data_IF_114549418008
#
_entry.id   IF_114549418008
#
_cell.length_a   1.000
_cell.length_b   1.000
_cell.length_c   1.000
_cell.angle_alpha   90.00
_cell.angle_beta   90.00
_cell.angle_gamma   90.00
#
_symmetry.space_group_name_H-M   'P 1'
#
loop_
_entity.id
_entity.type
_entity.pdbx_description
1 polymer ?
#
# COMPACT_ATOMS: atom_id res chain seq x y z
N UNK A 1 4.66 18.43 -10.39
CA UNK A 1 4.01 17.29 -10.71
C UNK A 1 4.31 15.79 -9.98
N UNK A 2 2.75 15.41 -9.96
CA UNK A 2 2.22 14.18 -9.11
C UNK A 2 3.22 12.95 -9.68
N UNK A 3 3.53 12.26 -8.74
CA UNK A 3 4.62 10.36 -8.88
C UNK A 3 3.49 9.70 -9.74
N UNK A 4 3.79 9.02 -10.71
CA UNK A 4 2.67 8.02 -11.33
C UNK A 4 1.86 7.40 -9.73
N UNK A 5 2.86 7.17 -9.15
CA UNK A 5 2.50 5.85 -7.42
C UNK A 5 1.48 6.98 -6.81
N UNK A 6 1.43 8.35 -6.66
CA UNK A 6 0.46 8.98 -6.33
C UNK A 6 -0.99 9.04 -7.07
N UNK A 7 -0.65 9.28 -8.14
CA UNK A 7 -2.35 9.27 -8.83
C UNK A 7 -2.57 7.75 -8.54
N UNK A 8 -2.05 6.73 -8.42
CA UNK A 8 -2.26 5.36 -8.52
C UNK A 8 -2.99 5.43 -6.87
N UNK A 9 -2.26 5.47 -6.03
CA UNK A 9 -3.16 6.01 -4.82
C UNK A 9 -3.89 6.76 -4.52
N UNK A 10 -4.62 7.37 -5.53
CA UNK A 10 -5.37 8.54 -5.59
C UNK A 10 -6.35 7.82 -6.05
N UNK A 11 -6.59 6.75 -7.38
CA UNK A 11 -7.53 6.49 -7.70
C UNK A 11 -8.32 5.20 -7.10
N UNK A 12 -7.23 4.44 -6.44
CA UNK A 12 -7.94 3.49 -5.13
C UNK A 12 -8.90 4.07 -4.83
N UNK A 13 -8.35 4.94 -3.81
CA UNK A 13 -8.74 5.76 -2.63
C UNK A 13 -10.16 6.20 -3.74
N UNK A 14 -10.53 6.74 -4.80
CA UNK A 14 -11.32 7.38 -5.39
C UNK A 14 -12.10 6.31 -5.33
N UNK A 15 -12.01 5.04 -6.15
CA UNK A 15 -12.69 3.86 -5.99
C UNK A 15 -13.03 3.40 -4.73
N UNK A 16 -12.43 3.03 -3.75
CA UNK A 16 -13.11 2.96 -2.30
C UNK A 16 -14.28 3.65 -2.00
N UNK A 17 -14.15 5.02 -2.46
CA UNK A 17 -14.70 6.03 -1.84
C UNK A 17 -16.38 5.79 -2.32
N UNK A 18 -16.59 5.94 -3.79
CA UNK A 18 -17.00 5.66 -5.07
C UNK A 18 -17.78 4.23 -4.23
N UNK A 19 -17.16 3.02 -4.23
CA UNK A 19 -17.78 2.14 -3.78
C UNK A 19 -18.67 1.49 -2.21
N UNK A 20 -18.11 3.11 -1.33
CA UNK A 20 -19.21 2.87 -0.23
C UNK A 20 -19.88 3.72 -0.13
N UNK A 21 -19.87 4.82 -1.25
CA UNK A 21 -21.17 5.66 -1.45
C UNK A 21 -22.56 5.00 -2.22
N UNK A 22 -22.14 3.50 -3.09
CA UNK A 22 -22.86 2.89 -3.63
C UNK A 22 -23.75 1.60 -2.78
N UNK A 23 -22.90 1.34 -1.81
CA UNK A 23 -23.40 0.69 -0.54
C UNK A 23 -24.39 1.64 0.57
N UNK A 24 -23.83 2.61 0.44
CA UNK A 24 -24.97 3.18 0.97
C UNK A 24 -26.20 3.66 0.14
N UNK A 25 -26.07 3.49 -1.07
CA UNK A 25 -27.17 4.12 -1.82
C UNK A 25 -27.75 2.76 -2.00
N UNK A 26 -27.36 1.76 -1.77
CA UNK A 26 -28.10 0.12 -1.76
C UNK A 26 -28.67 -0.12 -0.73
N UNK A 27 -28.20 0.22 0.37
CA UNK A 27 -29.08 0.23 2.27
C UNK A 27 -30.04 0.78 2.08
N UNK A 28 -29.99 2.51 1.28
CA UNK A 28 -31.17 3.10 1.06
C UNK A 28 -32.10 2.88 0.58
N UNK A 29 -31.95 2.28 -0.65
CA UNK A 29 -32.98 1.69 -1.56
C UNK A 29 -33.95 0.35 -1.00
N UNK A 30 -32.70 -0.27 0.12
CA UNK A 30 -33.76 -1.54 0.30
C UNK A 30 -34.46 -1.51 1.87
N UNK A 31 -33.82 -0.88 2.76
CA UNK A 31 -34.51 -0.57 4.21
C UNK A 31 -34.45 1.04 4.48
N UNK A 32 -33.80 1.87 3.65
CA UNK A 32 -33.87 2.81 4.28
C UNK A 32 -32.52 3.68 5.16
N UNK A 33 -31.73 4.94 5.17
CA UNK A 33 -30.72 4.83 6.01
C UNK A 33 -32.16 6.12 7.28
N UNK A 34 -30.84 5.82 8.85
CA UNK A 34 -31.26 6.72 9.31
C UNK A 34 -31.49 7.84 9.35
N UNK A 35 -32.30 8.81 10.06
CA UNK A 35 -32.76 10.40 9.70
C UNK A 35 -31.54 10.84 10.30
N UNK A 36 -30.73 10.74 11.41
CA UNK A 36 -29.95 11.41 11.71
C UNK A 36 -28.25 11.14 10.83
N UNK A 37 -28.35 9.95 9.75
CA UNK A 37 -27.44 9.30 9.01
C UNK A 37 -27.53 10.44 7.52
N UNK A 38 -28.79 10.48 7.15
CA UNK A 38 -29.32 11.17 6.12
C UNK A 38 -28.62 12.64 6.65
N UNK A 39 -29.26 12.90 7.34
CA UNK A 39 -28.77 14.59 7.76
C UNK A 39 -27.44 14.74 7.89
N UNK A 40 -26.38 14.05 8.39
CA UNK A 40 -24.91 13.88 8.27
C UNK A 40 -24.73 13.64 6.69
N UNK A 41 -25.22 13.37 6.29
CA UNK A 41 -24.73 13.37 4.75
C UNK A 41 -25.11 14.58 4.03
N UNK A 42 -25.91 15.25 4.44
CA UNK A 42 -26.54 16.97 3.68
C UNK A 42 -25.13 17.76 4.59
N UNK A 43 -25.13 17.37 5.72
CA UNK A 43 -23.70 18.86 6.13
C UNK A 43 -22.59 18.50 5.70
N UNK A 44 -21.94 17.18 5.27
CA UNK A 44 -21.05 16.84 4.67
C UNK A 44 -21.14 16.86 2.95
N UNK A 45 -22.29 17.43 2.52
CA UNK A 45 -22.04 17.80 1.31
C UNK A 45 -22.23 16.69 0.44
N UNK A 46 -22.59 15.35 0.83
CA UNK A 46 -22.47 14.11 -0.58
C UNK A 46 -23.75 13.95 -0.37
N UNK A 47 -23.80 13.63 -1.71
CA UNK A 47 -24.92 12.99 -2.44
C UNK A 47 -24.62 11.07 -2.95
N UNK A 48 -25.66 10.20 -2.67
CA UNK A 48 -25.60 9.22 -3.07
C UNK A 48 -25.53 9.12 -4.81
N UNK A 49 -24.63 8.43 -4.87
CA UNK A 49 -25.17 8.07 -6.64
C UNK A 49 -26.04 6.97 -7.03
N UNK A 50 -26.99 7.70 -7.88
CA UNK A 50 -28.19 6.75 -8.24
C UNK A 50 -27.30 5.38 -8.58
N UNK A 51 -27.64 3.89 -8.06
CA UNK A 51 -26.82 3.08 -7.98
C UNK A 51 -26.98 1.81 -9.09
N UNK A 52 -27.64 1.67 -10.11
CA UNK A 52 -28.10 1.14 -11.15
C UNK A 52 -27.58 1.94 -12.27
N UNK A 53 -27.46 3.12 -12.62
CA UNK A 53 -26.34 3.92 -13.07
C UNK A 53 -25.09 4.16 -12.99
N UNK A 54 -24.40 3.98 -12.00
CA UNK A 54 -22.85 3.95 -11.25
C UNK A 54 -22.61 2.91 -11.26
N UNK A 55 -22.85 1.84 -11.03
CA UNK A 55 -22.68 0.26 -10.32
C UNK A 55 -21.51 -0.07 -11.50
N UNK A 56 -22.16 -0.31 -12.85
CA UNK A 56 -21.23 -1.12 -13.88
C UNK A 56 -20.11 -0.54 -14.54
N UNK A 57 -20.21 0.92 -13.99
CA UNK A 57 -19.08 1.31 -14.06
C UNK A 57 -17.86 1.51 -13.01
N UNK A 58 -18.35 1.45 -11.92
CA UNK A 58 -17.47 0.79 -10.90
C UNK A 58 -16.92 -0.29 -10.81
N UNK A 59 -17.89 -1.19 -10.85
CA UNK A 59 -17.37 -2.79 -11.23
C UNK A 59 -16.13 -2.76 -11.97
N UNK A 60 -16.30 -2.09 -12.80
CA UNK A 60 -14.94 -2.69 -14.24
C UNK A 60 -13.91 -1.90 -13.99
N UNK A 61 -13.81 -0.69 -13.52
CA UNK A 61 -12.71 0.07 -12.83
C UNK A 61 -11.89 -1.07 -11.66
N UNK A 62 -13.05 -1.13 -10.48
CA UNK A 62 -12.46 -2.17 -9.49
C UNK A 62 -11.96 -3.58 -9.99
N UNK A 63 -12.75 -4.77 -11.06
CA UNK A 63 -11.94 -5.17 -11.42
C UNK A 63 -10.82 -5.80 -12.17
N UNK A 64 -10.46 -4.89 -12.52
CA UNK A 64 -8.96 -4.12 -13.02
C UNK A 64 -7.84 -3.72 -11.82
N UNK A 65 -8.13 -3.17 -11.09
CA UNK A 65 -7.55 -3.16 -9.76
C UNK A 65 -7.20 -4.19 -9.38
N UNK A 66 -8.22 -4.82 -8.96
CA UNK A 66 -8.58 -6.21 -7.73
C UNK A 66 -7.58 -7.49 -9.34
N UNK A 67 -7.75 -7.41 -10.50
CA UNK A 67 -6.92 -8.44 -11.29
C UNK A 67 -5.63 -7.96 -11.16
N UNK A 68 -4.89 -6.76 -10.54
CA UNK A 68 -3.28 -6.46 -10.91
C UNK A 68 -2.85 -6.95 -9.61
N UNK A 69 -3.66 -6.51 -8.46
CA UNK A 69 -3.07 -6.08 -6.95
C UNK A 69 -3.69 -7.56 -5.93
N UNK A 70 -4.80 -7.94 -6.11
CA UNK A 70 -5.39 -9.14 -5.90
C UNK A 70 -6.10 -10.21 -6.17
N UNK A 71 -5.22 -10.68 -7.46
CA UNK A 71 -5.33 -11.98 -8.21
C UNK A 71 -6.38 -13.19 -8.00
N UNK A 72 -6.09 -13.46 -6.63
CA UNK A 72 -6.56 -14.53 -5.49
C UNK A 72 -8.14 -14.33 -5.14
N UNK A 73 -8.15 -13.02 -5.09
CA UNK A 73 -9.44 -12.29 -4.56
C UNK A 73 -10.70 -11.94 -6.23
N UNK A 74 -10.42 -12.21 -7.24
CA UNK A 74 -11.21 -12.00 -8.72
C UNK A 74 -12.38 -12.96 -8.52
N UNK A 75 -12.27 -13.97 -8.40
CA UNK A 75 -13.22 -14.95 -8.31
C UNK A 75 -14.40 -14.49 -7.48
N UNK A 76 -14.05 -14.30 -5.98
CA UNK A 76 -14.83 -13.94 -5.22
C UNK A 76 -15.84 -12.88 -5.64
N UNK A 77 -14.91 -11.78 -6.54
CA UNK A 77 -15.49 -10.17 -6.83
C UNK A 77 -16.81 -10.93 -7.29
N UNK A 78 -16.15 -11.32 -8.43
CA UNK A 78 -17.11 -11.55 -10.11
C UNK A 78 -18.32 -12.11 -9.46
N UNK A 79 -18.49 -13.30 -8.32
CA UNK A 79 -19.69 -14.33 -8.19
C UNK A 79 -20.39 -13.57 -7.47
N UNK A 80 -20.11 -12.03 -6.74
CA UNK A 80 -20.82 -10.95 -5.56
C UNK A 80 -21.88 -10.84 -7.20
N UNK A 81 -21.41 -9.76 -8.33
CA UNK A 81 -22.09 -9.54 -9.37
C UNK A 81 -22.78 -10.53 -10.05
N UNK A 82 -22.22 -11.79 -10.50
CA UNK A 82 -23.58 -12.74 -11.24
C UNK A 82 -22.59 -13.95 -10.75
N UNK A 83 -24.47 -14.92 -10.61
CA UNK A 83 -23.72 -16.40 -10.70
C UNK A 83 -24.38 -17.02 -11.52
N UNK A 84 -23.85 -17.38 -12.50
CA UNK A 84 -23.77 -18.18 -13.78
C UNK A 84 -24.70 -19.66 -13.78
N UNK A 85 -23.67 -20.14 -12.80
CA UNK A 85 -23.84 -21.82 -12.50
C UNK A 85 -25.70 -22.54 -11.29
N UNK A 86 -26.66 -21.63 -11.19
CA UNK A 86 -27.52 -21.75 -10.00
C UNK A 86 -28.76 -22.23 -10.62
N UNK A 87 -29.59 -23.63 -9.80
CA UNK A 87 -30.54 -24.07 -10.43
C UNK A 87 -31.66 -23.13 -9.88
N UNK A 88 -31.67 -22.58 -8.89
CA UNK A 88 -32.74 -21.84 -8.38
C UNK A 88 -32.14 -20.12 -7.58
N UNK A 89 -32.90 -18.94 -7.89
CA UNK A 89 -33.23 -18.11 -7.10
C UNK A 89 -32.91 -17.73 -5.81
N UNK A 90 -32.36 -18.02 -4.89
CA UNK A 90 -32.82 -18.16 -3.32
C UNK A 90 -31.37 -16.78 -2.89
N UNK A 91 -31.74 -16.80 -1.36
CA UNK A 91 -31.64 -15.53 -0.59
C UNK A 91 -29.60 -15.52 -0.76
N UNK A 92 -28.99 -16.81 -0.71
CA UNK A 92 -27.63 -17.14 -0.96
C UNK A 92 -26.93 -17.05 -2.21
N UNK A 93 -28.08 -17.39 -3.55
CA UNK A 93 -27.95 -17.77 -4.88
C UNK A 93 -27.89 -16.19 -5.41
N UNK A 94 -28.82 -15.16 -4.94
CA UNK A 94 -28.67 -14.16 -5.41
C UNK A 94 -28.02 -13.14 -5.62
N UNK A 95 -27.82 -12.19 -6.76
CA UNK A 95 -26.63 -11.27 -6.93
C UNK A 95 -26.89 -10.10 -7.19
N UNK A 96 -25.77 -8.67 -7.16
CA UNK A 96 -26.48 -7.98 -7.45
C UNK A 96 -27.13 -7.57 -8.81
N UNK A 97 -26.42 -8.37 -9.93
CA UNK A 97 -27.08 -9.05 -11.19
C UNK A 97 -28.72 -8.47 -11.12
N UNK A 98 -29.13 -9.16 -9.83
CA UNK A 98 -30.55 -9.78 -9.91
C UNK A 98 -30.99 -8.48 -9.26
N UNK A 99 -30.39 -8.11 -8.41
CA UNK A 99 -30.82 -6.80 -8.02
C UNK A 99 -30.96 -5.68 -8.71
N UNK A 100 -29.96 -5.32 -9.55
CA UNK A 100 -30.15 -4.47 -10.72
C UNK A 100 -30.98 -5.06 -12.24
N UNK A 101 -31.62 -6.07 -12.18
CA UNK A 101 -32.98 -6.30 -12.79
C UNK A 101 -34.45 -5.78 -12.15
N UNK A 102 -34.27 -6.02 -10.96
CA UNK A 102 -35.14 -5.99 -9.74
C UNK A 102 -36.06 -7.41 -9.45
N UNK A 103 -35.04 -8.13 -9.36
CA UNK A 103 -35.37 -10.01 -9.35
C UNK A 103 -36.02 -9.79 -8.06
N UNK A 104 -37.42 -10.48 -7.52
CA UNK A 104 -38.00 -11.11 -7.04
C UNK A 104 -39.02 -12.16 -6.94
N UNK A 105 -38.01 -13.51 -6.30
CA UNK A 105 -38.24 -15.05 -6.34
C UNK A 105 -39.38 -14.97 -5.00
N UNK A 106 -40.66 -16.04 -5.27
CA UNK A 106 -41.48 -15.86 -4.06
C UNK A 106 -41.38 -17.61 -4.27
N UNK A 107 -41.69 -18.11 -3.20
CA UNK A 107 -42.56 -20.00 -3.28
C UNK A 107 -43.98 -20.09 -2.54
N UNK A 108 -44.41 -20.78 -3.07
CA UNK A 108 -45.83 -21.99 -2.83
C UNK A 108 -47.22 -20.72 -3.27
N UNK A 109 -48.00 -21.32 -2.60
CA UNK A 109 -49.37 -20.49 -2.76
C UNK A 109 -49.53 -19.32 -2.02
N UNK A 110 -48.97 -18.76 -1.06
CA UNK A 110 -48.75 -18.10 -0.13
C UNK A 110 -47.90 -16.97 -0.80
N UNK A 111 -47.20 -17.12 -1.62
CA UNK A 111 -46.14 -16.28 -2.42
C UNK A 111 -44.92 -15.85 -1.39
N UNK A 112 -44.55 -16.77 -0.39
CA UNK A 112 -43.71 -16.20 0.67
C UNK A 112 -42.33 -15.87 0.00
N UNK A 113 -41.76 -14.56 0.17
CA UNK A 113 -40.58 -14.23 -0.59
C UNK A 113 -39.27 -14.90 0.06
N UNK A 114 -38.54 -15.51 -1.08
CA UNK A 114 -37.67 -16.41 -1.11
C UNK A 114 -36.31 -15.52 -1.14
N UNK A 115 -35.98 -13.92 -2.00
CA UNK A 115 -34.98 -13.67 -2.19
C UNK A 115 -35.69 -12.32 -2.88
N UNK A 116 -35.20 -11.76 -2.43
CA UNK A 116 -35.80 -10.01 -3.27
C UNK A 116 -34.26 -9.28 -2.66
N UNK A 117 -34.45 -8.12 -3.01
CA UNK A 117 -32.85 -6.74 -3.01
C UNK A 117 -32.38 -6.83 -2.14
N UNK A 118 -33.28 -7.14 -0.52
CA UNK A 118 -32.31 -7.19 0.49
C UNK A 118 -31.19 -8.13 0.43
N UNK A 119 -31.07 -9.41 -0.09
CA UNK A 119 -30.16 -10.27 -0.43
C UNK A 119 -28.67 -9.53 -1.48
N UNK A 120 -28.73 -8.68 -1.96
CA UNK A 120 -27.95 -8.14 -2.55
C UNK A 120 -26.72 -7.31 -1.29
N UNK A 121 -27.37 -6.58 -0.37
CA UNK A 121 -26.73 -6.26 0.73
C UNK A 121 -25.38 -6.45 0.68
N UNK A 122 -25.17 -7.81 1.74
CA UNK A 122 -24.06 -8.55 1.97
C UNK A 122 -23.41 -8.68 0.81
N UNK A 123 -23.68 -8.96 -0.73
CA UNK A 123 -23.04 -8.90 -1.71
C UNK A 123 -22.10 -7.67 -2.17
N UNK A 124 -22.55 -6.81 -1.68
CA UNK A 124 -22.50 -5.30 -2.14
C UNK A 124 -20.80 -4.84 -1.30
N UNK A 125 -21.23 -5.30 0.51
CA UNK A 125 -20.54 -5.34 1.28
C UNK A 125 -19.01 -6.10 1.06
N UNK A 126 -19.17 -7.27 0.69
CA UNK A 126 -18.08 -8.02 0.30
C UNK A 126 -17.34 -7.68 -0.63
N UNK A 127 -17.97 -7.14 -1.89
CA UNK A 127 -17.14 -6.47 -2.64
C UNK A 127 -16.38 -5.18 -2.53
N UNK A 128 -17.20 -4.30 -1.62
CA UNK A 128 -15.92 -2.81 -0.75
C UNK A 128 -15.10 -3.43 -0.13
N UNK A 129 -15.54 -4.53 0.94
CA UNK A 129 -14.89 -5.11 1.61
C UNK A 129 -13.23 -6.17 0.77
N UNK A 130 -13.33 -6.35 -0.56
CA UNK A 130 -12.35 -7.04 -1.28
C UNK A 130 -11.59 -5.90 -1.54
N UNK A 131 -12.44 -4.78 -2.90
CA UNK A 131 -11.52 -3.50 -2.62
C UNK A 131 -11.03 -2.54 -1.61
N UNK A 132 -11.35 -2.69 -0.44
CA UNK A 132 -10.68 -2.11 0.69
C UNK A 132 -9.47 -2.61 1.56
N UNK A 133 -9.23 -4.11 0.88
CA UNK A 133 -7.81 -4.37 0.66
C UNK A 133 -6.65 -4.55 0.11
N UNK A 134 -7.23 -4.14 -0.89
CA UNK A 134 -6.42 -3.71 -2.30
C UNK A 134 -5.07 -2.14 -1.52
N UNK A 135 -6.05 -1.80 -1.13
CA UNK A 135 -4.91 -0.44 -0.22
C UNK A 135 -3.88 -1.20 0.64
N UNK A 136 -4.06 -2.06 0.97
CA UNK A 136 -3.12 -2.49 1.65
C UNK A 136 -1.48 -3.17 1.23
N UNK A 137 -2.79 -3.98 0.10
CA UNK A 137 -1.68 -4.74 -0.71
C UNK A 137 -1.06 -4.00 -1.82
N UNK A 138 -1.45 -2.66 -2.18
CA UNK A 138 -0.69 -1.77 -2.59
C UNK A 138 0.47 -1.04 -2.61
N UNK A 139 0.35 -0.34 -0.80
CA UNK A 139 0.94 0.13 -0.26
C UNK A 139 2.18 -1.02 0.20
N UNK A 140 2.10 -2.56 0.81
CA UNK A 140 3.10 -3.31 0.63
C UNK A 140 3.91 -3.48 -0.46
N UNK A 141 3.20 -3.68 -1.81
CA UNK A 141 3.93 -3.92 -3.02
C UNK A 141 4.56 -3.04 -2.79
N UNK A 142 4.76 -1.37 -2.97
CA UNK A 142 5.40 -0.24 -3.06
C UNK A 142 6.68 -0.49 -2.00
N UNK A 143 6.26 -1.02 -0.87
CA UNK A 143 7.56 -0.50 -0.04
C UNK A 143 8.38 -1.69 -0.55
N UNK A 144 7.98 -3.23 -0.89
CA UNK A 144 9.11 -4.11 -1.55
C UNK A 144 9.42 -3.65 -2.58
N UNK A 145 9.22 -2.51 -3.77
CA UNK A 145 9.75 -2.13 -5.35
C UNK A 145 10.82 -1.21 -4.55
N UNK A 146 10.47 -0.59 -3.51
CA UNK A 146 11.31 0.89 -2.97
C UNK A 146 12.38 0.20 -2.35
N UNK A 147 12.03 -0.70 -1.62
CA UNK A 147 13.69 -1.90 -0.41
C UNK A 147 14.41 -2.21 -2.47
N UNK A 148 14.10 -3.06 -3.05
CA UNK A 148 14.45 -4.15 -3.88
C UNK A 148 15.54 -2.61 -4.89
N UNK A 149 14.84 -1.86 -5.36
CA UNK A 149 15.69 -0.77 -5.95
C UNK A 149 16.50 -0.26 -5.57
N UNK A 150 16.38 0.32 -3.88
CA UNK A 150 17.36 0.69 -3.13
C UNK A 150 18.62 -0.47 -2.58
N UNK A 151 18.24 -1.16 -3.05
CA UNK A 151 19.45 -2.62 -2.67
C UNK A 151 20.03 -2.38 -4.12
N UNK A 152 19.67 -2.34 -5.27
CA UNK A 152 20.39 -2.53 -6.85
C UNK A 152 21.04 -1.37 -6.57
N UNK A 153 20.38 0.08 -6.00
CA UNK A 153 21.63 1.15 -6.43
C UNK A 153 22.62 1.46 -5.21
N UNK A 154 22.27 0.58 -4.00
CA UNK A 154 23.19 0.47 -3.04
C UNK A 154 24.86 -0.68 -3.80
N UNK A 155 24.26 -1.63 -3.82
CA UNK A 155 25.27 -2.46 -4.52
C UNK A 155 26.12 -2.13 -6.16
N UNK A 156 25.25 -1.12 -6.41
CA UNK A 156 25.93 -0.30 -8.15
C UNK A 156 26.64 0.75 -7.26
N UNK A 157 26.55 1.61 -6.56
CA UNK A 157 27.75 2.36 -5.89
C UNK A 157 28.82 1.57 -4.97
N UNK A 158 28.59 0.71 -4.52
CA UNK A 158 29.69 -0.82 -3.82
C UNK A 158 30.75 -1.10 -4.81
N UNK A 159 30.01 -1.01 -5.77
CA UNK A 159 31.07 -1.79 -7.55
C UNK A 159 31.70 -0.89 -7.93
N UNK A 160 31.27 0.24 -7.64
CA UNK A 160 31.74 1.30 -8.16
C UNK A 160 32.76 1.62 -7.43
N UNK A 161 32.86 1.96 -6.19
CA UNK A 161 33.72 1.75 -5.08
C UNK A 161 35.13 0.53 -5.11
N UNK A 162 34.74 -0.33 -5.57
CA UNK A 162 35.32 -1.69 -5.53
C UNK A 162 35.98 -1.51 -6.51
N UNK A 163 36.06 -0.88 -7.51
CA UNK A 163 36.33 -0.37 -8.82
C UNK A 163 37.74 0.54 -8.76
N UNK A 164 37.39 1.53 -7.71
CA UNK A 164 38.19 2.65 -7.90
C UNK A 164 39.31 2.47 -7.09
N UNK A 165 38.78 1.66 -5.82
CA UNK A 165 40.06 0.86 -4.51
C UNK A 165 41.21 0.19 -5.51
N UNK A 166 40.65 -0.79 -6.42
CA UNK A 166 41.30 -1.76 -6.77
C UNK A 166 42.20 -0.97 -8.01
N UNK A 167 41.94 0.26 -8.21
CA UNK A 167 42.51 0.92 -9.70
C UNK A 167 43.63 2.47 -8.87
N UNK A 168 43.38 1.49 -7.23
CA UNK A 168 44.27 2.45 -6.24
C UNK A 168 43.87 4.05 -5.79
N UNK A 169 42.73 4.14 -6.22
CA UNK A 169 41.88 5.32 -5.90
C UNK A 169 41.24 5.38 -4.47
N UNK A 170 41.91 4.62 -3.51
CA UNK A 170 41.20 4.14 -2.26
C UNK A 170 40.82 5.44 -1.49
N UNK A 171 40.65 6.49 -1.51
CA UNK A 171 40.22 8.24 -1.14
C UNK A 171 38.79 7.84 -1.58
N UNK A 172 38.89 7.86 -3.26
CA UNK A 172 36.90 8.00 -3.49
C UNK A 172 36.37 6.99 -2.90
N UNK A 173 37.11 5.86 -3.24
CA UNK A 173 36.23 4.56 -2.93
C UNK A 173 35.45 4.77 -1.50
N UNK A 174 36.61 5.01 -0.43
CA UNK A 174 36.36 5.40 0.99
C UNK A 174 35.26 6.54 0.59
N UNK A 175 34.76 7.40 0.12
CA UNK A 175 34.18 8.31 0.44
C UNK A 175 32.94 7.98 -0.39
N UNK A 176 32.47 6.84 -1.44
CA UNK A 176 31.91 6.36 -2.03
C UNK A 176 30.45 5.68 -1.24
N UNK A 177 31.72 4.38 -0.62
CA UNK A 177 31.46 3.44 0.69
C UNK A 177 30.83 3.95 1.54
N UNK A 178 31.52 5.81 1.96
CA UNK A 178 30.85 6.51 3.24
C UNK A 178 29.67 7.00 3.25
N UNK A 179 29.24 7.40 1.65
CA UNK A 179 27.82 7.46 1.10
C UNK A 179 26.76 6.74 1.55
N UNK A 180 27.15 5.57 0.66
CA UNK A 180 26.00 4.39 1.13
C UNK A 180 25.96 4.12 2.70
N UNK A 181 26.83 4.15 2.87
CA UNK A 181 26.58 3.17 4.38
C UNK A 181 25.79 4.91 5.39
N UNK A 182 25.99 6.04 5.16
CA UNK A 182 25.08 7.13 5.80
C UNK A 182 23.94 6.69 5.58
N UNK A 183 23.33 6.84 3.80
CA UNK A 183 21.98 6.34 3.04
C UNK A 183 20.78 5.21 3.60
N UNK A 184 22.08 4.42 3.76
CA UNK A 184 21.88 2.73 4.30
C UNK A 184 21.34 2.72 6.04
N UNK A 185 22.13 3.80 6.79
CA UNK A 185 21.80 3.55 7.78
C UNK A 185 21.18 4.73 8.40
N UNK A 186 20.63 5.77 7.40
CA UNK A 186 18.99 6.49 6.95
C UNK A 186 17.87 5.67 6.93
N UNK A 187 18.09 4.96 6.52
CA UNK A 187 16.88 4.10 6.07
C UNK A 187 16.81 2.88 6.67
N UNK A 188 17.52 2.12 7.67
CA UNK A 188 17.46 1.29 8.26
C UNK A 188 16.56 2.45 9.48
N UNK A 189 17.34 3.99 10.34
CA UNK A 189 16.41 4.77 10.96
C UNK A 189 14.67 4.62 10.65
N UNK A 190 14.70 5.07 9.52
CA UNK A 190 13.35 5.35 8.45
C UNK A 190 12.30 4.05 8.89
N UNK A 191 12.91 2.60 8.65
CA UNK A 191 12.13 1.40 8.31
C UNK A 191 11.66 1.17 9.91
N UNK A 192 12.99 1.86 11.22
CA UNK A 192 12.29 1.23 12.30
C UNK A 192 11.23 2.62 13.16
N UNK A 193 10.76 3.58 12.24
CA UNK A 193 10.01 5.33 12.82
C UNK A 193 11.08 6.07 13.70
N UNK A 194 12.72 5.63 13.39
CA UNK A 194 13.06 6.61 14.22
C UNK A 194 13.59 7.89 13.47
N UNK A 195 13.55 9.07 13.88
CA UNK A 195 14.07 10.86 13.50
C UNK A 195 15.04 10.73 14.67
N UNK A 196 16.24 11.85 13.78
CA UNK A 196 16.92 12.41 14.30
C UNK A 196 16.31 13.50 14.20
N UNK A 197 17.17 14.54 15.41
CA UNK A 197 16.66 15.75 15.69
C UNK A 197 16.95 16.35 14.91
N UNK A 198 18.49 15.65 13.97
CA UNK A 198 19.31 17.10 12.92
C UNK A 198 18.73 17.35 11.83
N UNK A 199 18.80 18.21 11.37
CA UNK A 199 17.80 18.23 9.93
C UNK A 199 18.93 17.56 8.79
N UNK A 200 20.28 17.23 9.12
CA UNK A 200 21.29 16.67 8.26
C UNK A 200 22.31 15.69 9.22
N UNK A 201 21.79 14.99 9.69
CA UNK A 201 22.55 13.69 10.11
C UNK A 201 23.83 13.21 10.25
N UNK A 202 24.34 12.71 10.57
CA UNK A 202 25.60 12.05 9.67
C UNK A 202 25.36 10.15 10.27
N UNK A 203 26.89 9.75 10.15
CA UNK A 203 26.79 8.27 10.15
C UNK A 203 26.33 8.41 11.19
N UNK A 204 27.50 9.13 12.21
CA UNK A 204 27.67 9.23 13.79
C UNK A 204 26.11 9.20 14.69
N UNK A 205 25.37 10.28 14.35
CA UNK A 205 23.50 10.05 14.54
C UNK A 205 23.22 9.22 14.13
N UNK A 206 22.98 8.33 13.30
CA UNK A 206 22.42 7.61 12.79
C UNK A 206 22.70 6.11 13.86
N UNK A 207 24.27 5.28 13.80
CA UNK A 207 24.74 4.32 14.92
C UNK A 207 24.16 4.76 15.89
N UNK A 208 24.05 5.79 16.48
CA UNK A 208 23.70 6.29 17.71
C UNK A 208 22.44 5.98 18.14
N UNK A 209 21.62 6.55 17.05
CA UNK A 209 20.23 6.44 17.71
C UNK A 209 19.50 5.13 17.83
N UNK A 210 19.85 4.20 16.46
CA UNK A 210 20.20 2.69 15.63
C UNK A 210 20.08 2.29 17.19
N UNK A 211 21.55 1.86 18.45
CA UNK A 211 21.98 1.87 19.48
C UNK A 211 20.94 1.48 20.44
N UNK A 212 20.92 3.83 21.08
CA UNK A 212 20.16 3.67 21.82
C UNK A 212 18.56 3.43 22.04
N UNK A 213 18.14 2.86 20.89
CA UNK A 213 16.72 1.93 20.31
C UNK A 213 17.14 0.41 20.39
N UNK A 214 18.02 -0.07 20.93
CA UNK A 214 18.26 -1.61 20.60
C UNK A 214 18.32 -2.42 19.42
N UNK A 215 18.25 -1.33 18.21
CA UNK A 215 18.41 -1.96 16.81
C UNK A 215 19.31 -2.52 16.37
N UNK A 216 20.65 -2.03 16.77
CA UNK A 216 21.92 -2.87 16.64
C UNK A 216 22.95 -2.92 18.39
N UNK A 217 23.47 -3.88 18.35
CA UNK A 217 24.26 -4.76 19.16
C UNK A 217 25.74 -3.79 19.62
N UNK A 218 26.15 -4.32 20.40
CA UNK A 218 27.65 -3.24 20.98
C UNK A 218 28.87 -3.75 19.98
N UNK A 219 28.55 -4.76 19.20
CA UNK A 219 29.56 -5.44 18.17
C UNK A 219 29.55 -4.79 17.04
N UNK A 220 28.25 -4.55 16.41
CA UNK A 220 27.72 -3.63 15.19
C UNK A 220 27.99 -2.33 15.38
N UNK A 221 27.51 -1.61 16.70
CA UNK A 221 27.61 -0.37 16.69
C UNK A 221 29.50 0.04 17.06
N UNK A 222 29.89 -0.68 17.24
CA UNK A 222 31.50 -0.34 17.42
C UNK A 222 32.08 -0.86 15.87
N UNK A 223 31.81 -1.34 15.33
CA UNK A 223 31.98 -1.66 13.42
C UNK A 223 31.57 -0.85 12.92
N UNK A 224 30.59 0.05 12.98
CA UNK A 224 29.83 1.12 12.07
C UNK A 224 30.65 2.11 12.64
N UNK A 225 30.62 2.41 13.88
CA UNK A 225 31.77 3.60 14.39
C UNK A 225 33.57 3.55 13.73
N UNK A 226 33.67 2.81 13.68
CA UNK A 226 35.27 2.29 12.75
C UNK A 226 34.74 2.62 11.20
N UNK A 227 34.03 2.19 10.64
CA UNK A 227 33.69 2.27 9.32
C UNK A 227 33.08 4.17 9.35
N UNK A 228 32.58 4.86 10.08
CA UNK A 228 32.65 6.09 9.97
C UNK A 228 33.70 6.78 10.03
N UNK A 229 34.82 6.49 10.69
CA UNK A 229 36.09 7.21 11.28
C UNK A 229 37.01 6.98 9.86
N UNK A 230 37.03 5.35 8.97
CA UNK A 230 37.12 5.40 7.68
C UNK A 230 37.00 6.19 6.80
N UNK A 231 35.70 6.78 6.75
CA UNK A 231 35.49 7.76 5.51
C UNK A 231 35.73 8.72 6.12
N UNK A 232 36.00 9.51 6.91
CA UNK A 232 36.05 10.43 7.87
C UNK A 232 37.80 11.14 7.57
N UNK A 233 38.40 9.70 7.47
CA UNK A 233 39.80 9.87 6.59
C UNK A 233 40.30 10.18 5.05
N UNK A 234 39.15 9.49 4.69
CA UNK A 234 38.89 9.43 3.18
C UNK A 234 38.45 11.16 2.84
N UNK A 235 37.76 11.49 3.10
CA UNK A 235 37.29 13.25 3.12
C UNK A 235 38.03 13.93 3.86
N UNK A 236 38.78 13.80 4.85
CA UNK A 236 40.00 14.54 5.51
C UNK A 236 41.09 14.80 5.29
N UNK A 237 42.15 14.94 4.53
CA UNK A 237 43.58 14.42 4.50
C UNK A 237 44.03 14.74 6.04
N UNK A 238 44.54 14.14 6.59
CA UNK A 238 45.47 14.16 7.67
C UNK A 238 46.94 13.61 6.90
N UNK A 239 47.57 14.22 6.85
CA UNK A 239 49.06 14.14 6.39
C UNK A 239 49.91 12.43 6.83
N UNK A 240 49.29 11.89 8.02
CA UNK A 240 49.75 11.40 8.78
C UNK A 240 49.55 9.83 8.99
N UNK A 241 48.14 9.34 7.86
CA UNK A 241 47.73 7.72 8.56
C UNK A 241 48.01 6.60 7.06
N UNK A 242 48.49 7.29 5.82
CA UNK A 242 48.39 6.63 4.73
C UNK A 242 50.01 5.00 4.77
N UNK A 243 50.20 5.33 5.72
CA UNK A 243 51.76 4.39 5.51
C UNK A 243 51.57 3.01 6.35
N UNK A 244 50.72 2.75 6.93
CA UNK A 244 50.06 1.54 7.81
C UNK A 244 49.19 0.51 7.17
N UNK A 245 48.73 0.89 5.84
CA UNK A 245 47.68 0.06 5.30
C UNK A 245 47.68 -0.23 4.28
N UNK A 246 48.82 -0.57 3.35
CA UNK A 246 49.69 -1.29 2.96
C UNK A 246 50.13 -2.50 2.81
#
# INVERSE_FOLDING_TARGET
MKSNIEMMKEEVTELKKRGHHLYLAMIDDVQGLPDDFKKQLEEDEVTLPNFNRSYDSWYSESLVVIKQLLPDRVDDFIKQYKQEKRKEIDFLTYSISDYLLGVRTTRGYEQKVVADKSAAVGKMEMQTSILAAVSKRFESKLFDIQEVLQADLFDSELSAARELSKKGFVRGAGAIAGVVLEKHLGHVCETHNLKSRKKTPSISDFYQLLKENDIIDTTKWRFIQHLGDLRNLCDHPKERCWSHFI
#
